data_IF_480242140129
#
_entry.id   IF_480242140129
#
_cell.length_a   1.000
_cell.length_b   1.000
_cell.length_c   1.000
_cell.angle_alpha   90.00
_cell.angle_beta   90.00
_cell.angle_gamma   90.00
#
_symmetry.space_group_name_H-M   'P 1'
#
loop_
_entity.id
_entity.type
_entity.pdbx_description
1 polymer ?
#
# COMPACT_ATOMS: atom_id res chain seq x y z
N UNK A 1 -12.38 -10.00 -5.94
CA UNK A 1 -11.65 -11.58 -5.20
C UNK A 1 -12.22 -10.29 -3.06
N UNK A 2 -12.70 -11.35 -2.73
CA UNK A 2 -13.64 -10.66 -1.30
C UNK A 2 -12.25 -10.77 -0.58
N UNK A 3 -11.83 -9.15 0.32
CA UNK A 3 -11.08 -8.97 1.20
C UNK A 3 -11.26 -9.40 2.41
N UNK A 4 -10.43 -10.16 2.42
CA UNK A 4 -10.41 -11.64 3.96
C UNK A 4 -10.34 -10.50 5.30
N UNK A 5 -11.39 -10.85 6.25
CA UNK A 5 -11.00 -9.53 7.63
C UNK A 5 -10.60 -10.76 8.52
N UNK A 6 -8.88 -10.28 8.16
CA UNK A 6 -8.05 -11.12 9.25
C UNK A 6 -8.23 -11.07 10.47
N UNK A 7 -9.24 -10.16 11.13
CA UNK A 7 -9.82 -9.65 12.38
C UNK A 7 -10.45 -11.29 12.88
N UNK A 8 -11.16 -11.81 11.98
CA UNK A 8 -12.09 -12.83 12.19
C UNK A 8 -11.35 -14.05 12.12
N UNK A 9 -10.45 -14.24 12.04
CA UNK A 9 -9.20 -15.65 11.62
C UNK A 9 -8.59 -15.29 12.97
N UNK A 10 -7.98 -14.20 13.52
CA UNK A 10 -6.88 -14.21 14.72
C UNK A 10 -8.10 -13.65 16.19
N UNK A 11 -9.05 -14.04 15.62
CA UNK A 11 -10.00 -13.52 16.70
C UNK A 11 -9.79 -12.18 17.73
N UNK A 12 -9.43 -11.49 17.43
CA UNK A 12 -8.80 -10.01 17.82
C UNK A 12 -8.45 -8.60 16.67
N UNK A 13 -8.92 -7.99 16.36
CA UNK A 13 -9.48 -6.79 15.39
C UNK A 13 -7.76 -5.87 15.73
N UNK A 14 -7.75 -6.30 16.79
CA UNK A 14 -6.25 -5.17 17.65
C UNK A 14 -5.25 -6.41 17.44
N UNK A 15 -5.59 -7.25 17.71
CA UNK A 15 -4.19 -8.12 17.31
C UNK A 15 -4.27 -8.10 15.81
N UNK A 16 -5.08 -8.18 14.81
CA UNK A 16 -5.06 -8.30 13.62
C UNK A 16 -3.97 -6.94 13.12
N UNK A 17 -4.44 -5.42 13.51
CA UNK A 17 -3.65 -4.80 12.82
C UNK A 17 -2.65 -4.21 13.43
N UNK A 18 -2.01 -4.95 15.01
CA UNK A 18 -0.72 -4.99 15.23
C UNK A 18 0.14 -5.97 14.49
N UNK A 19 -0.47 -6.82 14.08
CA UNK A 19 0.46 -7.66 13.22
C UNK A 19 0.50 -7.22 11.68
N UNK A 20 -0.18 -6.81 11.77
CA UNK A 20 -0.51 -6.01 9.99
C UNK A 20 0.56 -5.17 9.82
N UNK A 21 0.36 -4.43 10.98
CA UNK A 21 1.36 -3.01 11.21
C UNK A 21 2.94 -3.20 11.17
N UNK A 22 3.07 -4.54 12.10
CA UNK A 22 4.77 -4.96 12.67
C UNK A 22 5.54 -5.71 11.41
N UNK A 23 4.02 -6.51 10.70
CA UNK A 23 4.80 -7.22 9.55
C UNK A 23 5.65 -6.50 7.82
N UNK A 24 4.28 -5.01 7.79
CA UNK A 24 4.46 -4.27 7.15
C UNK A 24 5.67 -3.35 7.44
N UNK A 25 5.80 -2.96 8.52
CA UNK A 25 7.22 -2.48 8.69
C UNK A 25 8.48 -2.81 8.79
N UNK A 26 8.27 -4.33 8.86
CA UNK A 26 9.80 -5.24 8.73
C UNK A 26 9.52 -5.23 7.27
N UNK A 27 8.83 -5.68 6.53
CA UNK A 27 9.02 -5.46 5.32
C UNK A 27 9.69 -4.29 4.61
N UNK A 28 9.59 -3.25 4.96
CA UNK A 28 10.00 -2.09 4.25
C UNK A 28 12.01 -1.88 4.54
N UNK A 29 12.30 -2.88 5.49
CA UNK A 29 13.47 -2.94 5.70
C UNK A 29 13.51 -2.17 7.64
N UNK A 30 12.32 -1.57 7.43
CA UNK A 30 12.59 -1.36 8.96
C UNK A 30 12.02 -2.18 10.10
N UNK A 31 12.77 -2.70 10.67
CA UNK A 31 13.33 -3.33 12.26
C UNK A 31 13.21 -2.69 13.13
N UNK A 32 13.53 -1.09 13.56
CA UNK A 32 13.66 -0.41 14.12
C UNK A 32 13.38 -0.78 15.68
N UNK A 33 11.65 -0.81 15.64
CA UNK A 33 10.34 -1.71 16.15
C UNK A 33 10.08 0.10 16.70
N UNK A 34 8.69 -0.34 17.74
CA UNK A 34 7.50 0.62 17.76
C UNK A 34 7.56 0.51 19.34
N UNK A 35 7.23 2.17 19.66
CA UNK A 35 6.58 1.63 21.26
C UNK A 35 5.07 2.18 21.70
N UNK A 36 4.48 1.06 22.43
CA UNK A 36 3.54 0.89 22.20
C UNK A 36 2.29 2.17 22.60
N UNK A 37 2.85 3.66 22.62
CA UNK A 37 1.96 4.64 22.52
C UNK A 37 1.84 5.02 21.34
N UNK A 38 2.98 4.68 20.49
CA UNK A 38 2.91 5.16 18.71
C UNK A 38 2.08 4.23 17.91
N UNK A 39 2.30 2.84 18.11
CA UNK A 39 0.77 1.67 17.76
C UNK A 39 -0.02 1.82 18.40
N UNK A 40 -0.55 2.73 19.34
CA UNK A 40 -1.88 2.81 19.83
C UNK A 40 -2.51 4.14 19.06
N UNK A 41 -1.62 4.76 19.23
CA UNK A 41 -2.23 6.53 17.67
C UNK A 41 -2.58 6.11 16.27
N UNK A 42 -1.47 5.23 15.75
CA UNK A 42 -1.58 4.76 14.92
C UNK A 42 -2.48 3.82 14.02
N UNK A 43 -3.21 2.61 14.93
CA UNK A 43 -4.05 1.76 14.67
C UNK A 43 -5.47 2.49 15.59
N UNK A 44 -5.41 3.63 16.12
CA UNK A 44 -6.30 3.69 16.50
C UNK A 44 -7.18 3.33 17.55
N UNK A 45 -6.45 2.54 18.31
CA UNK A 45 -6.32 1.69 19.41
C UNK A 45 -6.05 1.85 21.03
N UNK A 46 -7.47 1.22 21.91
CA UNK A 46 -6.78 1.77 23.38
C UNK A 46 -5.51 1.06 23.79
N UNK A 47 -5.23 2.10 24.45
CA UNK A 47 -3.32 1.71 24.83
C UNK A 47 -3.20 0.66 25.82
N UNK A 48 -4.42 -0.17 27.06
CA UNK A 48 -4.23 -1.19 27.58
C UNK A 48 -4.65 -2.25 26.34
N UNK A 49 -5.50 -2.00 25.39
CA UNK A 49 -5.61 -3.31 24.21
C UNK A 49 -4.23 -3.48 23.82
N UNK A 50 -3.68 -2.47 23.22
CA UNK A 50 -2.01 -3.05 22.91
C UNK A 50 -1.72 -3.52 23.70
N UNK A 51 -1.02 -2.88 24.70
CA UNK A 51 -0.09 -3.80 25.38
C UNK A 51 -0.42 -5.13 25.93
N UNK A 52 -1.42 -5.71 25.99
CA UNK A 52 -2.20 -6.81 26.15
C UNK A 52 -1.62 -7.48 25.16
N UNK A 53 -1.79 -7.22 23.75
CA UNK A 53 -1.59 -8.33 22.55
C UNK A 53 -0.27 -7.68 22.27
N UNK A 54 0.42 -6.63 22.24
CA UNK A 54 1.90 -6.48 22.42
C UNK A 54 2.56 -7.66 23.48
N UNK A 55 1.90 -7.97 25.10
CA UNK A 55 2.72 -8.52 25.62
C UNK A 55 2.32 -10.27 25.39
N UNK A 56 1.38 -10.44 24.75
CA UNK A 56 1.13 -11.76 24.25
C UNK A 56 1.99 -12.01 22.76
N UNK A 57 1.79 -11.47 22.30
CA UNK A 57 2.81 -11.22 20.81
C UNK A 57 4.05 -11.75 20.84
N UNK A 58 5.03 -10.64 22.10
CA UNK A 58 6.44 -11.72 22.54
C UNK A 58 6.07 -12.69 23.39
N UNK A 59 5.25 -13.21 24.17
CA UNK A 59 5.32 -14.26 24.92
C UNK A 59 4.90 -15.49 23.77
N UNK A 60 4.38 -15.62 22.76
CA UNK A 60 4.79 -16.44 21.55
C UNK A 60 5.66 -16.50 20.83
N UNK A 61 6.90 -15.04 21.15
CA UNK A 61 7.90 -15.36 20.70
C UNK A 61 7.69 -14.81 19.21
N UNK A 62 6.65 -14.28 18.98
CA UNK A 62 6.84 -13.31 17.64
C UNK A 62 7.55 -12.10 17.43
N UNK A 63 7.17 -11.09 18.54
CA UNK A 63 7.91 -10.00 18.78
C UNK A 63 8.97 -10.51 20.01
N UNK A 64 9.95 -9.92 19.94
CA UNK A 64 10.85 -9.34 20.77
C UNK A 64 10.52 -7.53 21.39
N UNK A 65 11.80 -7.33 22.55
CA UNK A 65 11.29 -6.06 22.75
C UNK A 65 12.89 -5.43 23.16
N UNK A 66 13.35 -4.00 22.86
CA UNK A 66 14.65 -3.60 23.51
C UNK A 66 14.18 -2.78 24.68
N UNK A 67 14.56 -1.97 25.57
CA UNK A 67 14.88 -1.19 26.24
C UNK A 67 15.57 0.13 25.60
N UNK A 68 14.65 1.65 25.75
CA UNK A 68 15.28 2.53 25.35
C UNK A 68 14.44 3.76 26.10
N UNK A 69 15.35 4.25 26.76
CA UNK A 69 15.40 5.17 27.61
C UNK A 69 13.94 4.82 28.33
N UNK A 70 13.90 3.63 29.43
CA UNK A 70 13.02 2.69 30.05
C UNK A 70 12.05 2.74 29.58
N UNK A 71 11.35 2.82 28.19
CA UNK A 71 10.64 2.28 27.03
C UNK A 71 10.83 0.74 26.50
N UNK A 72 9.88 0.04 26.43
CA UNK A 72 9.78 -0.99 25.62
C UNK A 72 9.85 -0.80 24.18
N UNK A 73 10.41 -1.12 23.20
CA UNK A 73 10.58 -0.78 21.93
C UNK A 73 10.30 -2.76 21.42
N UNK A 74 9.01 -2.23 20.82
CA UNK A 74 8.98 -3.93 20.17
C UNK A 74 9.47 -4.00 18.80
N UNK A 75 9.65 -4.82 18.70
CA UNK A 75 9.98 -5.29 16.78
C UNK A 75 9.86 -6.58 16.83
N UNK A 76 9.64 -7.40 15.30
CA UNK A 76 9.58 -8.79 15.08
C UNK A 76 10.77 -9.66 15.35
N UNK A 77 10.43 -10.54 15.95
CA UNK A 77 11.87 -11.84 16.09
C UNK A 77 11.53 -12.44 14.71
N UNK A 78 12.79 -12.12 13.92
CA UNK A 78 13.24 -12.65 12.47
C UNK A 78 13.36 -14.31 12.34
N UNK A 79 13.38 -15.05 13.68
CA UNK A 79 13.79 -16.30 14.76
C UNK A 79 12.28 -16.89 14.44
N UNK A 80 11.27 -16.33 14.44
CA UNK A 80 9.60 -17.14 14.69
C UNK A 80 9.74 -17.99 13.86
N UNK A 81 8.99 -19.15 14.30
CA UNK A 81 9.04 -20.20 13.50
C UNK A 81 8.17 -20.19 11.68
N UNK A 82 6.82 -19.48 12.30
CA UNK A 82 5.83 -18.90 11.15
C UNK A 82 5.99 -17.56 10.67
N UNK A 83 7.24 -17.03 10.58
CA UNK A 83 7.55 -15.91 10.10
C UNK A 83 7.22 -15.62 8.48
N UNK A 84 7.42 -16.92 7.99
CA UNK A 84 7.27 -16.65 6.12
C UNK A 84 5.33 -16.69 6.04
N UNK A 85 4.72 -17.49 6.71
CA UNK A 85 3.43 -17.77 6.33
C UNK A 85 2.99 -16.74 6.80
N UNK A 86 3.18 -16.38 8.23
CA UNK A 86 2.34 -14.93 8.40
C UNK A 86 2.95 -13.41 7.40
N UNK A 87 4.02 -13.50 6.96
CA UNK A 87 4.13 -12.79 5.83
C UNK A 87 3.50 -12.91 4.48
N UNK A 88 3.29 -14.12 4.22
CA UNK A 88 2.33 -14.76 2.90
C UNK A 88 1.18 -13.99 3.61
N UNK A 89 0.42 -14.53 4.29
CA UNK A 89 -1.26 -13.89 4.69
C UNK A 89 -1.08 -12.67 4.71
N UNK A 90 -0.52 -11.89 5.09
CA UNK A 90 -0.48 -10.37 5.34
C UNK A 90 -0.35 -10.09 4.16
N UNK A 91 0.63 -10.09 3.14
CA UNK A 91 0.51 -9.24 2.03
C UNK A 91 -0.39 -9.52 0.91
N UNK A 92 -1.05 -10.79 0.96
CA UNK A 92 -1.89 -11.80 0.32
C UNK A 92 -2.98 -10.86 0.73
N UNK A 93 -3.02 -10.52 2.18
CA UNK A 93 -4.39 -9.74 2.55
C UNK A 93 -4.33 -8.02 2.55
N UNK A 94 -3.34 -7.37 2.22
CA UNK A 94 -2.88 -5.76 1.97
C UNK A 94 -3.80 -5.58 0.73
N UNK A 95 -4.47 -4.52 0.26
CA UNK A 95 -5.02 -4.22 -0.35
C UNK A 95 -4.53 -2.55 -0.25
N UNK A 96 -3.50 -1.77 -1.46
CA UNK A 96 -3.35 -1.01 -1.03
C UNK A 96 -4.08 0.18 -1.58
N UNK A 97 -5.23 -0.39 -2.59
CA UNK A 97 -6.33 0.51 -3.67
C UNK A 97 -6.96 1.49 -2.68
N UNK A 98 -7.29 1.12 -1.34
CA UNK A 98 -8.07 1.90 -0.57
C UNK A 98 -7.50 3.29 0.03
N UNK A 99 -5.91 2.72 0.26
CA UNK A 99 -4.89 4.20 0.45
C UNK A 99 -4.47 5.18 -0.83
N UNK A 100 -4.95 4.26 -1.77
CA UNK A 100 -4.27 5.31 -3.00
C UNK A 100 -5.40 6.22 -3.54
N UNK A 101 -6.60 5.66 -3.28
CA UNK A 101 -7.93 6.52 -3.09
C UNK A 101 -7.85 7.42 -2.69
N UNK A 102 -7.56 7.19 -1.38
CA UNK A 102 -7.11 8.21 -0.18
C UNK A 102 -6.39 9.28 -0.60
N UNK A 103 -5.37 8.97 -0.78
CA UNK A 103 -4.26 10.27 -0.87
C UNK A 103 -4.95 11.11 -2.55
N UNK A 104 -5.47 10.02 -3.44
CA UNK A 104 -5.79 11.13 -4.71
C UNK A 104 -7.32 11.59 -4.51
N UNK A 105 -8.20 11.74 -3.45
CA UNK A 105 -8.84 12.87 -2.94
C UNK A 105 -8.37 13.90 -2.62
N UNK A 106 -7.22 14.22 -1.98
CA UNK A 106 -6.85 15.49 -2.00
C UNK A 106 -6.31 15.95 -3.29
N UNK A 107 -6.55 15.83 -4.27
CA UNK A 107 -5.52 15.97 -5.60
C UNK A 107 -6.55 16.10 -6.52
N UNK A 108 -6.45 17.36 -6.50
CA UNK A 108 -7.72 18.12 -7.86
C UNK A 108 -7.03 18.65 -9.15
N UNK A 109 -5.25 18.91 -9.08
CA UNK A 109 -4.82 19.21 -10.48
C UNK A 109 -5.02 18.09 -11.26
N UNK A 110 -4.94 16.68 -10.61
CA UNK A 110 -4.68 15.81 -11.72
C UNK A 110 -6.59 15.53 -12.39
N UNK A 111 -6.53 15.79 -13.74
CA UNK A 111 -7.67 14.92 -14.41
C UNK A 111 -8.09 13.92 -15.12
N UNK A 112 -6.90 12.85 -15.76
CA UNK A 112 -6.91 11.22 -15.19
C UNK A 112 -6.50 10.72 -14.07
N UNK A 113 -6.69 9.75 -13.78
CA UNK A 113 -6.26 8.84 -13.11
C UNK A 113 -6.46 7.15 -13.12
N UNK A 114 -5.54 6.93 -13.36
CA UNK A 114 -5.84 5.21 -14.06
C UNK A 114 -4.97 4.83 -13.31
N UNK A 115 -5.79 3.59 -12.69
CA UNK A 115 -4.76 1.90 -12.32
C UNK A 115 -4.52 0.95 -12.52
N UNK A 116 -4.30 0.44 -12.71
CA UNK A 116 -4.21 -1.13 -13.16
C UNK A 116 -4.58 -2.07 -11.87
N UNK A 117 -5.47 -2.92 -12.02
CA UNK A 117 -5.74 -3.98 -10.86
C UNK A 117 -4.70 -4.80 -10.51
N UNK A 118 -3.29 -4.76 -11.24
CA UNK A 118 -2.07 -6.00 -10.68
C UNK A 118 -1.80 -4.69 -9.44
N UNK A 119 -1.69 -3.77 -9.23
CA UNK A 119 -1.61 -3.08 -8.00
C UNK A 119 -1.47 -3.40 -6.52
N UNK A 120 -2.22 -4.15 -6.45
CA UNK A 120 -3.84 -5.17 -5.66
C UNK A 120 -2.48 -6.21 -5.13
N UNK A 121 -1.28 -6.66 -6.21
CA UNK A 121 -0.45 -7.98 -5.74
C UNK A 121 0.39 -7.17 -6.09
N UNK A 122 1.35 -6.51 -6.43
CA UNK A 122 2.74 -5.63 -5.99
C UNK A 122 3.68 -6.06 -5.30
N UNK A 123 2.89 -6.44 -3.74
CA UNK A 123 3.41 -7.14 -2.89
C UNK A 123 3.97 -7.93 -3.00
N UNK A 124 3.43 -9.02 -3.80
CA UNK A 124 3.49 -10.84 -4.06
C UNK A 124 4.47 -10.84 -5.43
N UNK A 125 3.70 -10.52 -6.83
CA UNK A 125 4.20 -10.17 -7.67
C UNK A 125 4.29 -8.78 -8.62
N UNK A 126 5.34 -8.74 -9.06
CA UNK A 126 5.86 -7.52 -9.96
C UNK A 126 5.00 -7.19 -11.24
N UNK A 127 3.76 -8.49 -11.31
CA UNK A 127 2.67 -7.84 -12.19
C UNK A 127 3.43 -7.73 -14.12
N UNK A 128 2.57 -7.16 -14.50
CA UNK A 128 2.56 -7.76 -16.03
C UNK A 128 2.37 -6.65 -16.93
N UNK A 129 1.40 -5.67 -15.91
CA UNK A 129 1.34 -4.28 -16.34
C UNK A 129 2.20 -3.39 -17.16
N UNK A 130 1.66 -3.04 -18.17
CA UNK A 130 2.71 -1.48 -18.99
C UNK A 130 2.90 -0.52 -17.92
N UNK A 131 1.89 -0.28 -17.22
CA UNK A 131 2.18 0.88 -15.89
C UNK A 131 1.13 0.31 -15.01
N UNK A 132 1.67 0.59 -13.43
CA UNK A 132 0.64 0.52 -12.68
C UNK A 132 -0.58 1.57 -12.44
N UNK A 133 0.09 3.12 -12.57
CA UNK A 133 -0.47 4.02 -12.22
C UNK A 133 -0.25 5.37 -13.47
N UNK A 134 -1.44 5.64 -14.23
CA UNK A 134 -1.09 6.83 -15.01
C UNK A 134 -1.78 7.68 -14.86
N UNK A 135 -1.31 8.84 -14.85
CA UNK A 135 -1.60 10.30 -14.30
C UNK A 135 -1.86 11.11 -15.74
N UNK A 136 -2.66 11.99 -15.27
CA UNK A 136 -2.76 13.45 -16.79
C UNK A 136 -3.04 14.39 -15.83
N UNK A 137 -1.95 14.97 -15.79
CA UNK A 137 -1.92 16.82 -14.96
C UNK A 137 -0.74 17.00 -14.23
N UNK A 138 -1.33 17.97 -13.11
CA UNK A 138 -0.22 17.61 -12.33
C UNK A 138 -0.06 17.31 -11.11
N UNK A 139 0.66 16.74 -10.15
CA UNK A 139 1.51 16.15 -8.70
C UNK A 139 2.37 16.47 -8.84
N UNK A 140 2.99 16.89 -7.38
CA UNK A 140 4.23 16.94 -6.49
C UNK A 140 4.95 15.28 -6.08
N UNK A 141 6.44 15.13 -6.92
CA UNK A 141 6.78 13.75 -7.63
C UNK A 141 6.96 13.21 -6.48
N UNK A 142 7.77 14.18 -5.31
CA UNK A 142 8.79 13.73 -4.76
C UNK A 142 7.57 13.07 -3.39
N UNK A 143 6.08 14.36 -3.16
CA UNK A 143 5.24 13.40 -2.18
C UNK A 143 4.92 12.53 -2.38
N UNK A 144 4.49 12.18 -4.07
CA UNK A 144 4.13 11.13 -4.46
C UNK A 144 4.68 9.70 -4.38
N UNK A 145 6.14 10.33 -4.73
CA UNK A 145 7.52 8.96 -4.81
C UNK A 145 7.25 8.32 -3.10
N UNK A 146 7.21 9.30 -1.97
CA UNK A 146 7.24 9.23 -0.42
C UNK A 146 6.18 8.45 -0.53
N UNK A 147 4.72 8.31 -0.74
CA UNK A 147 3.64 8.03 -0.89
C UNK A 147 3.59 6.51 -1.16
N UNK A 148 4.42 6.41 -2.74
CA UNK A 148 4.19 5.01 -3.14
C UNK A 148 5.36 4.10 -2.64
N UNK A 149 6.32 4.50 -1.65
CA UNK A 149 7.36 4.03 -1.17
C UNK A 149 7.00 3.35 0.12
N UNK A 150 6.07 4.55 0.49
CA UNK A 150 5.44 4.07 1.98
C UNK A 150 4.48 2.61 1.91
N UNK A 151 3.62 3.14 0.79
CA UNK A 151 2.54 2.34 0.63
C UNK A 151 2.82 0.68 -0.04
N UNK A 152 3.88 0.46 -0.78
CA UNK A 152 4.65 -0.76 -1.17
C UNK A 152 6.14 -1.28 -0.66
N UNK A 153 6.66 -0.09 0.12
CA UNK A 153 7.28 -0.90 1.16
C UNK A 153 8.65 -1.03 0.05
N UNK A 154 9.43 0.04 -0.24
CA UNK A 154 9.88 0.71 -1.25
C UNK A 154 9.77 -0.17 -2.91
N UNK A 155 8.96 -1.51 -2.63
CA UNK A 155 9.07 -1.84 -4.09
C UNK A 155 8.77 -0.88 -5.30
N UNK A 156 9.28 -1.53 -6.34
CA UNK A 156 9.01 -0.56 -7.83
C UNK A 156 7.90 -0.58 -7.82
N UNK A 157 6.99 0.83 -8.18
CA UNK A 157 5.76 0.76 -8.88
C UNK A 157 6.07 1.88 -9.83
N UNK A 158 5.39 1.08 -11.39
CA UNK A 158 5.93 1.61 -12.58
C UNK A 158 4.35 2.78 -12.98
N UNK A 159 4.78 3.89 -12.94
CA UNK A 159 3.76 4.62 -13.27
C UNK A 159 4.27 6.29 -13.90
N UNK A 160 3.79 6.60 -14.74
CA UNK A 160 3.66 7.93 -15.95
C UNK A 160 2.88 9.40 -15.42
N UNK A 161 3.72 9.97 -15.72
CA UNK A 161 2.40 11.50 -15.56
C UNK A 161 2.82 12.31 -16.92
N UNK A 162 1.97 12.59 -17.52
CA UNK A 162 1.76 13.34 -18.65
C UNK A 162 0.97 14.78 -18.22
N UNK A 163 1.09 15.76 -18.96
CA UNK A 163 0.11 17.20 -19.02
C UNK A 163 -0.95 16.79 -20.26
N UNK A 164 -1.98 17.56 -20.45
CA UNK A 164 -3.37 17.40 -20.80
C UNK A 164 -2.83 17.65 -22.04
N UNK A 165 -1.87 18.37 -22.59
CA UNK A 165 -1.72 18.64 -24.05
C UNK A 165 -0.50 17.67 -24.46
N UNK A 166 0.09 16.95 -23.68
CA UNK A 166 1.03 15.79 -24.03
C UNK A 166 0.08 14.86 -24.40
N UNK A 167 -0.70 14.42 -23.90
CA UNK A 167 -1.85 13.96 -23.95
C UNK A 167 -2.09 13.55 -25.30
N UNK A 168 -3.22 15.03 -25.76
CA UNK A 168 -3.75 15.23 -26.49
C UNK A 168 -2.69 15.13 -27.94
N UNK A 169 -1.83 15.66 -27.94
CA UNK A 169 -0.16 15.46 -29.04
C UNK A 169 -0.13 14.33 -29.33
N UNK A 170 -0.29 12.96 -28.00
CA UNK A 170 0.68 11.74 -28.70
C UNK A 170 -0.87 11.06 -28.87
N UNK A 171 -1.60 11.41 -28.41
CA UNK A 171 -3.36 10.22 -29.26
C UNK A 171 -3.75 11.00 -31.05
N UNK A 172 -3.32 12.60 -31.25
CA UNK A 172 -3.73 12.64 -32.55
C UNK A 172 -2.22 12.08 -33.21
N UNK A 173 -1.08 12.14 -32.89
CA UNK A 173 0.01 11.20 -33.34
C UNK A 173 -0.35 9.85 -33.43
N UNK A 174 -1.46 9.08 -32.77
CA UNK A 174 -1.26 7.61 -32.95
C UNK A 174 -0.17 7.23 -32.31
N UNK A 175 0.39 7.83 -31.14
CA UNK A 175 1.29 6.88 -29.89
C UNK A 175 0.85 5.48 -29.39
N UNK A 176 1.20 4.43 -29.99
CA UNK A 176 0.53 3.40 -29.68
C UNK A 176 1.12 3.39 -28.01
N UNK A 177 2.02 3.79 -27.37
CA UNK A 177 2.18 2.91 -25.86
C UNK A 177 1.32 3.63 -25.30
N UNK A 178 0.66 5.12 -25.25
CA UNK A 178 -0.60 5.35 -25.10
C UNK A 178 -2.03 4.87 -24.64
N UNK A 179 -2.29 4.27 -26.17
CA UNK A 179 -3.41 3.42 -26.59
C UNK A 179 -3.31 2.04 -25.92
N UNK A 180 -2.05 1.98 -25.76
CA UNK A 180 -1.80 0.71 -25.13
C UNK A 180 -2.05 0.38 -23.63
N UNK A 181 -1.73 1.70 -23.08
CA UNK A 181 -1.75 1.96 -21.48
C UNK A 181 -3.43 1.84 -21.09
N UNK A 182 -3.73 2.58 -22.09
CA UNK A 182 -5.39 2.97 -21.82
C UNK A 182 -5.99 1.69 -22.02
N UNK A 183 -5.84 0.67 -23.05
CA UNK A 183 -6.87 -0.26 -23.46
C UNK A 183 -6.26 -1.67 -22.81
N UNK A 184 -5.05 -1.41 -21.79
CA UNK A 184 -4.41 -2.57 -20.81
C UNK A 184 -5.71 -3.15 -20.24
N UNK A 185 -6.21 -4.26 -20.22
CA UNK A 185 -7.08 -5.10 -19.68
C UNK A 185 -6.47 -5.00 -17.47
N UNK A 186 -8.02 -4.69 -16.87
CA UNK A 186 -7.87 -3.92 -15.25
C UNK A 186 -7.56 -2.85 -15.25
N UNK A 187 -7.65 -2.00 -15.98
CA UNK A 187 -7.71 -0.35 -15.49
C UNK A 187 -8.88 -0.29 -14.77
N UNK A 188 -8.87 0.73 -14.05
CA UNK A 188 -9.37 1.19 -12.75
C UNK A 188 -9.77 2.58 -13.01
N UNK A 189 -10.56 3.18 -13.55
CA UNK A 189 -10.14 4.68 -13.57
C UNK A 189 -11.01 5.55 -12.44
N UNK A 190 -10.17 5.83 -11.69
CA UNK A 190 -10.11 6.77 -10.16
C UNK A 190 -10.44 8.11 -10.60
N UNK A 191 -10.12 8.75 -11.61
CA UNK A 191 -11.01 10.01 -12.16
C UNK A 191 -10.81 10.05 -13.55
N UNK A 192 -11.73 10.71 -14.49
CA UNK A 192 -11.85 10.87 -15.74
C UNK A 192 -12.85 12.37 -16.33
N UNK A 193 -12.26 12.94 -15.93
CA UNK A 193 -12.66 14.69 -16.12
C UNK A 193 -12.75 14.58 -17.38
N UNK A 194 -11.42 13.97 -18.65
CA UNK A 194 -11.68 14.18 -19.71
C UNK A 194 -12.34 13.56 -20.78
N UNK A 195 -12.93 12.40 -20.10
CA UNK A 195 -13.82 11.73 -20.76
C UNK A 195 -13.17 10.79 -21.39
N UNK A 196 -12.18 9.81 -21.42
CA UNK A 196 -11.55 9.45 -22.34
C UNK A 196 -11.98 7.44 -21.93
N UNK A 197 -12.66 7.29 -20.93
CA UNK A 197 -13.37 6.02 -21.31
C UNK A 197 -13.98 5.92 -22.52
N UNK A 198 -14.56 7.08 -22.34
CA UNK A 198 -16.06 7.35 -23.79
C UNK A 198 -15.16 6.89 -25.37
N UNK A 199 -13.79 6.75 -25.05
CA UNK A 199 -13.25 6.98 -26.50
C UNK A 199 -12.44 5.83 -26.55
N UNK A 200 -12.50 4.97 -25.79
CA UNK A 200 -11.82 3.63 -25.66
C UNK A 200 -12.48 2.43 -26.12
N UNK A 201 -11.81 2.11 -27.39
CA UNK A 201 -12.93 1.10 -27.95
C UNK A 201 -11.79 -0.06 -28.86
#
# INVERSE_FOLDING_TARGET
MKTIDLSKVFGSKCRAKILEKFFLEYESGNNEGLHMRAVARDLDEQINSVKRELDNLYDIGFLRYKMDLKKKIFFINENFILINEFKDIFLKSYDPLDKIKKFFRSINTLELILVNEDIRYKLIDPGKSILDIFLIGEIDKDDFNDFLAHIFYNRKIKYAIITTEDFYNRIKYGDKLISNILNQKGNIFLKDTLKVMDKIH
#
